data_IF_023237954542
#
_entry.id   IF_023237954542
#
_cell.length_a   1.000
_cell.length_b   1.000
_cell.length_c   1.000
_cell.angle_alpha   90.00
_cell.angle_beta   90.00
_cell.angle_gamma   90.00
#
_symmetry.space_group_name_H-M   'P 1'
#
loop_
_entity.id
_entity.type
_entity.pdbx_description
1 polymer ?
#
# COMPACT_ATOMS: atom_id res chain seq x y z
N UNK A 1 -8.41 -14.05 -9.63
CA UNK A 1 -6.81 -13.54 -8.85
C UNK A 1 -6.33 -12.41 -8.80
N UNK A 2 -6.32 -11.08 -8.26
CA UNK A 2 -5.66 -10.18 -8.24
C UNK A 2 -4.50 -10.85 -7.63
N UNK A 3 -2.81 -11.16 -8.75
CA UNK A 3 -1.38 -11.42 -7.65
C UNK A 3 -0.85 -10.77 -7.25
N UNK A 4 0.03 -11.10 -5.93
CA UNK A 4 0.72 -9.97 -5.21
C UNK A 4 1.35 -8.74 -6.10
N UNK A 5 1.86 -9.30 -7.10
CA UNK A 5 2.47 -8.35 -8.32
C UNK A 5 1.67 -7.42 -8.74
N UNK A 6 0.14 -7.73 -9.04
CA UNK A 6 -0.29 -6.93 -9.67
C UNK A 6 -0.87 -6.01 -8.01
N UNK A 7 -1.16 -6.29 -7.16
CA UNK A 7 -1.47 -5.32 -6.32
C UNK A 7 -0.35 -4.40 -5.92
N UNK A 8 1.36 -4.79 -5.99
CA UNK A 8 2.28 -4.06 -5.89
C UNK A 8 2.19 -3.00 -6.95
N UNK A 9 1.70 -3.34 -8.43
CA UNK A 9 1.92 -2.36 -9.22
C UNK A 9 1.18 -1.18 -9.66
N UNK A 10 -0.02 -1.76 -8.70
CA UNK A 10 -1.12 -0.67 -8.34
C UNK A 10 -1.06 0.11 -6.86
N UNK A 11 -0.04 -0.49 -5.91
CA UNK A 11 0.67 0.39 -4.82
C UNK A 11 1.44 1.27 -5.06
N UNK A 12 2.23 0.90 -5.99
CA UNK A 12 3.33 1.77 -6.86
C UNK A 12 2.43 2.82 -7.50
N UNK A 13 1.89 2.15 -8.52
CA UNK A 13 1.30 3.52 -9.11
C UNK A 13 0.47 4.58 -8.07
N UNK A 14 0.05 4.25 -7.67
CA UNK A 14 -0.64 4.99 -6.48
C UNK A 14 0.14 6.18 -5.43
N UNK A 15 1.13 5.37 -4.73
CA UNK A 15 2.74 5.88 -4.58
C UNK A 15 3.19 7.22 -5.24
N UNK A 16 3.23 6.49 -6.40
CA UNK A 16 4.34 7.77 -8.00
C UNK A 16 3.46 8.81 -7.99
N UNK A 17 1.56 8.79 -8.27
CA UNK A 17 1.14 9.38 -8.71
C UNK A 17 0.30 10.54 -8.07
N UNK A 18 0.17 9.91 -6.89
CA UNK A 18 -0.93 10.67 -5.35
C UNK A 18 0.20 10.68 -4.44
N UNK A 19 0.92 10.47 -3.82
CA UNK A 19 2.05 10.73 -3.29
C UNK A 19 3.61 11.77 -3.68
N UNK A 20 3.47 11.39 -5.30
CA UNK A 20 5.05 11.93 -5.58
C UNK A 20 6.14 11.38 -5.25
N UNK A 21 5.79 9.69 -4.63
CA UNK A 21 7.08 9.18 -4.67
C UNK A 21 7.71 8.37 -6.04
N UNK A 22 9.10 8.80 -5.44
CA UNK A 22 9.95 7.87 -6.68
C UNK A 22 9.88 6.44 -6.89
N UNK A 23 9.47 5.90 -8.01
CA UNK A 23 9.08 4.76 -8.01
C UNK A 23 10.87 3.73 -7.73
N UNK A 24 11.94 4.69 -7.73
CA UNK A 24 13.21 3.78 -7.47
C UNK A 24 13.25 4.08 -5.64
N UNK A 25 12.43 4.75 -5.02
CA UNK A 25 12.40 4.22 -3.58
C UNK A 25 11.50 3.24 -3.38
N UNK A 26 10.23 3.17 -4.07
CA UNK A 26 9.37 1.99 -3.28
C UNK A 26 9.97 0.97 -4.09
N UNK A 27 10.08 0.16 -2.42
CA UNK A 27 10.60 -1.23 -2.94
C UNK A 27 9.95 -1.66 -1.71
N UNK A 28 9.65 -3.34 -1.78
CA UNK A 28 9.12 -3.97 -1.08
C UNK A 28 9.93 -3.93 0.63
N UNK A 29 11.00 -3.48 1.10
CA UNK A 29 11.14 -3.59 2.13
C UNK A 29 11.28 -2.23 2.44
N UNK A 30 11.00 -0.93 1.55
CA UNK A 30 10.78 0.24 2.29
C UNK A 30 9.95 0.16 3.25
N UNK A 31 10.13 1.08 3.86
CA UNK A 31 9.12 2.17 5.25
C UNK A 31 8.75 2.81 5.16
N UNK A 32 7.11 2.63 4.79
CA UNK A 32 6.14 4.18 4.58
C UNK A 32 6.69 5.27 5.21
N UNK A 33 6.51 4.96 6.53
CA UNK A 33 7.17 5.83 7.27
C UNK A 33 8.06 6.51 7.44
N UNK A 34 9.23 5.98 7.35
CA UNK A 34 10.54 6.38 7.09
C UNK A 34 11.57 6.58 6.02
N UNK A 35 11.08 5.56 5.13
CA UNK A 35 11.94 5.57 3.77
C UNK A 35 11.16 6.62 2.71
N UNK A 36 9.32 6.52 3.11
CA UNK A 36 8.67 7.00 1.59
C UNK A 36 8.34 8.27 2.30
N UNK A 37 8.56 8.34 4.04
CA UNK A 37 8.07 10.06 4.66
C UNK A 37 6.62 10.17 4.26
N UNK A 38 5.96 8.79 4.15
CA UNK A 38 4.34 8.93 4.88
C UNK A 38 3.70 9.28 6.27
N UNK A 39 2.81 10.20 5.92
CA UNK A 39 2.39 10.38 7.50
C UNK A 39 0.89 9.60 7.39
N UNK A 40 0.57 9.63 9.04
CA UNK A 40 -0.78 9.27 9.45
C UNK A 40 -1.87 9.24 8.78
N UNK A 41 -1.72 10.59 7.90
CA UNK A 41 -3.08 11.10 6.68
C UNK A 41 -2.84 10.22 5.42
N UNK A 42 -1.73 9.88 5.15
CA UNK A 42 -1.07 9.34 3.84
C UNK A 42 -1.91 8.01 3.63
N UNK A 43 -0.99 7.05 4.70
CA UNK A 43 -1.83 6.39 5.04
C UNK A 43 -3.12 5.54 5.01
N UNK A 44 -3.96 6.75 5.62
CA UNK A 44 -5.58 6.08 5.67
C UNK A 44 -5.96 6.62 4.00
N UNK A 45 -5.12 7.47 3.68
CA UNK A 45 -5.87 7.95 2.06
C UNK A 45 -5.17 6.15 1.05
N UNK A 46 -4.12 6.28 1.31
CA UNK A 46 -3.52 5.01 0.52
C UNK A 46 -4.36 4.06 0.85
N UNK A 47 -4.96 3.88 2.29
CA UNK A 47 -6.02 2.41 2.09
C UNK A 47 -7.49 2.68 1.50
N UNK A 48 -7.90 4.06 1.33
CA UNK A 48 -9.14 4.44 1.17
C UNK A 48 -9.14 3.81 -0.39
N UNK A 49 -7.58 4.46 -1.50
CA UNK A 49 -8.09 4.32 -2.86
C UNK A 49 -7.50 2.61 -3.13
N UNK A 50 -7.15 1.98 -2.13
CA UNK A 50 -6.83 0.57 -1.97
C UNK A 50 -7.80 0.04 -2.38
N UNK A 51 -8.43 0.64 -1.10
CA UNK A 51 -10.23 -0.54 -1.33
C UNK A 51 -11.11 -0.27 -2.00
N UNK A 52 -11.03 0.81 -3.18
CA UNK A 52 -11.30 1.35 -4.10
C UNK A 52 -11.48 0.39 -4.94
N UNK A 53 -9.98 0.28 -5.46
CA UNK A 53 -9.05 -0.50 -7.11
C UNK A 53 -9.59 -2.03 -6.38
N UNK A 54 -9.48 -2.33 -5.52
CA UNK A 54 -9.47 -3.79 -5.00
C UNK A 54 -11.15 -4.08 -4.36
N UNK A 55 -11.72 -3.23 -4.47
CA UNK A 55 -13.12 -3.87 -3.63
C UNK A 55 -13.30 -4.54 -2.59
N UNK A 56 -12.15 -4.64 -1.69
CA UNK A 56 -11.91 -5.43 -0.93
C UNK A 56 -11.84 -4.62 0.46
N UNK A 57 -12.82 -4.66 1.67
CA UNK A 57 -12.84 -4.14 2.87
C UNK A 57 -11.18 -4.05 3.26
N UNK A 58 -10.09 -3.25 3.67
CA UNK A 58 -9.14 -3.67 4.74
C UNK A 58 -9.15 -3.02 5.84
N UNK A 59 -8.93 -3.73 6.70
CA UNK A 59 -9.36 -3.14 8.39
C UNK A 59 -8.44 -2.65 8.88
N UNK A 60 -8.56 -0.91 9.05
CA UNK A 60 -7.90 -0.31 9.83
C UNK A 60 -7.01 -0.52 10.61
N UNK A 61 -7.27 -2.14 11.39
CA UNK A 61 -6.23 -2.51 12.83
C UNK A 61 -5.14 -3.06 11.88
N UNK A 62 -5.24 -3.47 10.69
CA UNK A 62 -4.42 -4.32 9.76
C UNK A 62 -3.75 -3.66 9.46
N UNK A 63 -4.09 -1.81 8.81
CA UNK A 63 -3.60 -1.44 8.32
C UNK A 63 -2.40 -0.17 9.76
N UNK A 64 -2.73 -0.31 10.81
CA UNK A 64 -2.09 0.68 12.05
C UNK A 64 -0.58 -1.04 12.24
N UNK A 65 -0.77 -2.17 12.04
CA UNK A 65 0.57 -2.47 11.59
C UNK A 65 1.40 -3.27 10.70
N UNK A 66 0.77 -2.57 9.61
CA UNK A 66 1.93 -2.44 8.20
C UNK A 66 2.68 -1.16 8.51
N UNK A 67 3.80 -1.80 8.86
CA UNK A 67 5.00 -0.23 8.50
C UNK A 67 5.95 -0.37 6.87
N UNK A 68 5.67 -1.76 6.54
CA UNK A 68 6.56 -1.70 5.23
C UNK A 68 5.40 -1.53 4.00
N UNK A 69 6.10 -1.76 2.72
CA UNK A 69 5.18 -2.00 1.13
C UNK A 69 4.84 -3.42 1.45
N UNK A 70 5.91 -4.25 1.65
CA UNK A 70 5.69 -5.68 1.66
C UNK A 70 4.28 -6.30 2.69
N UNK A 71 4.47 -5.21 3.50
CA UNK A 71 2.70 -5.83 4.74
C UNK A 71 1.79 -5.35 4.19
N UNK A 72 1.60 -4.13 3.29
CA UNK A 72 0.31 -3.57 2.19
C UNK A 72 -0.15 -4.61 1.27
N UNK A 73 0.81 -5.39 0.68
CA UNK A 73 0.56 -6.15 -0.26
C UNK A 73 0.57 -7.30 0.47
N UNK A 74 0.85 -7.54 1.17
CA UNK A 74 0.80 -8.81 1.70
C UNK A 74 -1.14 -8.99 2.34
N UNK A 75 -1.22 -7.93 3.15
CA UNK A 75 -2.61 -7.92 3.72
C UNK A 75 -3.71 -8.02 2.77
N UNK A 76 -3.12 -6.62 1.46
CA UNK A 76 -4.00 -6.89 0.79
C UNK A 76 -4.88 -7.98 -0.36
N UNK A 77 -3.09 -8.76 0.01
CA UNK A 77 -3.06 -10.06 -0.73
C UNK A 77 -4.35 -11.18 -0.12
N UNK A 78 -3.89 -11.14 0.70
CA UNK A 78 -5.40 -12.25 2.17
C UNK A 78 -6.31 -11.84 1.69
N UNK A 79 -6.52 -10.60 1.23
CA UNK A 79 -8.03 -10.52 0.61
C UNK A 79 -8.47 -10.60 -0.69
N UNK A 80 -7.81 -10.80 -1.56
CA UNK A 80 -8.30 -11.17 -2.55
C UNK A 80 -7.94 -12.61 -2.92
N UNK A 81 -6.99 -13.56 -2.18
CA UNK A 81 -6.21 -14.59 -2.87
C UNK A 81 -7.63 -15.75 -2.45
#
# INVERSE_FOLDING_TARGET
>A
MKTAAEIYDVLRGILENDFEIEADDISMQASLYEDLDLDSIDAVDLVVKLREITGKKIEPEAFKQVRTVSDVVDEVHKLVA
#
